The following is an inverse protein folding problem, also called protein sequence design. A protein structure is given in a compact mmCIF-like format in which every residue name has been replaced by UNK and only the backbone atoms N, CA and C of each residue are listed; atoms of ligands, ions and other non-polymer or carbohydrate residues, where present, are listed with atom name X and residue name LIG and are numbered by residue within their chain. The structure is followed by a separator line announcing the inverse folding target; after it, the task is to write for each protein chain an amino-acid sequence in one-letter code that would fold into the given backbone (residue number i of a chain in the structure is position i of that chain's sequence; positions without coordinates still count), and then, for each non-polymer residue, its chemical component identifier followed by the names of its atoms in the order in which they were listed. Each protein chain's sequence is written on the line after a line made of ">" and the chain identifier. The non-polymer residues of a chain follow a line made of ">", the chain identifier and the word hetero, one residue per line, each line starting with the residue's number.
data_IF_075331871346
#
_entry.id   IF_075331871346
#
_cell.length_a   1.000
_cell.length_b   1.000
_cell.length_c   1.000
_cell.angle_alpha   90.00
_cell.angle_beta   90.00
_cell.angle_gamma   90.00
#
_symmetry.space_group_name_H-M   'P 1'
#
loop_
_entity.id
_entity.type
_entity.pdbx_description
1 polymer ?
2 branched ?
3 non-polymer ?
4 non-polymer ?
5 non-polymer ?
6 water ?
#
# COMPACT_ATOMS: atom_id res chain seq x y z
N UNK A 7 7.42 -46.14 -37.62
CA UNK A 7 8.68 -46.81 -37.32
C UNK A 7 9.47 -46.11 -36.23
N UNK A 8 10.73 -46.48 -36.07
CA UNK A 8 11.61 -45.87 -35.07
C UNK A 8 11.57 -44.35 -35.18
N UNK A 9 11.58 -43.86 -36.41
CA UNK A 9 11.48 -42.42 -36.67
C UNK A 9 10.06 -41.90 -36.39
N UNK A 10 9.06 -42.53 -37.03
CA UNK A 10 7.69 -42.05 -36.98
C UNK A 10 6.93 -42.24 -35.65
N UNK A 11 6.89 -43.48 -35.17
CA UNK A 11 6.13 -43.81 -33.96
C UNK A 11 6.71 -43.16 -32.72
N UNK A 12 8.03 -43.24 -32.58
CA UNK A 12 8.72 -42.61 -31.46
C UNK A 12 8.43 -41.11 -31.40
N UNK A 13 8.69 -40.41 -32.51
CA UNK A 13 8.42 -38.98 -32.58
C UNK A 13 6.95 -38.69 -32.23
N UNK A 14 6.03 -39.47 -32.82
CA UNK A 14 4.61 -39.32 -32.53
C UNK A 14 4.33 -39.34 -31.02
N UNK A 15 4.82 -40.38 -30.35
CA UNK A 15 4.63 -40.52 -28.91
C UNK A 15 5.27 -39.35 -28.15
N UNK A 16 6.37 -38.85 -28.70
CA UNK A 16 7.11 -37.74 -28.11
C UNK A 16 6.28 -36.45 -28.11
N UNK A 17 5.78 -36.08 -29.28
CA UNK A 17 4.94 -34.89 -29.40
C UNK A 17 3.66 -35.08 -28.58
N UNK A 18 3.13 -36.29 -28.56
CA UNK A 18 1.98 -36.55 -27.71
C UNK A 18 2.32 -36.16 -26.28
N UNK A 19 3.46 -36.65 -25.80
CA UNK A 19 3.91 -36.34 -24.45
C UNK A 19 4.02 -34.83 -24.26
N UNK A 20 4.55 -34.16 -25.28
CA UNK A 20 4.74 -32.72 -25.23
C UNK A 20 3.43 -31.98 -25.03
N UNK A 21 2.44 -32.30 -25.85
CA UNK A 21 1.18 -31.59 -25.81
C UNK A 21 0.40 -31.98 -24.58
N UNK A 22 0.02 -33.26 -24.49
CA UNK A 22 -0.77 -33.71 -23.37
C UNK A 22 -0.09 -33.34 -22.07
N UNK A 23 1.14 -33.82 -21.91
CA UNK A 23 1.85 -33.56 -20.67
C UNK A 23 2.16 -32.09 -20.47
N UNK A 24 2.87 -31.50 -21.42
CA UNK A 24 3.42 -30.16 -21.22
C UNK A 24 2.41 -29.04 -21.46
N UNK A 25 1.97 -28.93 -22.70
CA UNK A 25 1.05 -27.85 -23.08
C UNK A 25 -0.33 -28.02 -22.45
N UNK A 26 -0.71 -29.24 -22.08
CA UNK A 26 -2.05 -29.44 -21.56
C UNK A 26 -2.09 -29.65 -20.05
N UNK A 27 -1.76 -30.84 -19.59
CA UNK A 27 -1.98 -31.19 -18.19
C UNK A 27 -1.06 -30.38 -17.30
N UNK A 28 0.04 -29.94 -17.89
CA UNK A 28 1.03 -29.15 -17.16
C UNK A 28 0.69 -27.67 -17.24
N UNK A 29 0.74 -27.15 -18.47
CA UNK A 29 0.57 -25.71 -18.71
C UNK A 29 -0.89 -25.31 -18.98
N UNK A 30 -1.81 -26.27 -18.90
CA UNK A 30 -3.23 -25.96 -18.97
C UNK A 30 -3.68 -25.37 -20.30
N UNK A 31 -3.08 -25.81 -21.40
CA UNK A 31 -3.39 -25.27 -22.70
C UNK A 31 -4.79 -25.54 -23.21
N UNK A 32 -5.56 -26.31 -22.45
CA UNK A 32 -6.91 -26.66 -22.84
C UNK A 32 -7.92 -25.67 -22.26
N UNK A 33 -7.40 -24.66 -21.58
CA UNK A 33 -8.27 -23.74 -20.86
C UNK A 33 -8.37 -22.35 -21.48
N UNK A 34 -9.51 -21.72 -21.22
CA UNK A 34 -9.81 -20.35 -21.60
C UNK A 34 -9.78 -19.52 -20.30
N UNK A 35 -9.40 -18.25 -20.39
CA UNK A 35 -9.18 -17.46 -19.16
C UNK A 35 -10.04 -16.21 -18.96
N UNK A 36 -10.16 -15.81 -17.69
CA UNK A 36 -10.84 -14.57 -17.31
C UNK A 36 -10.03 -13.94 -16.17
N UNK A 37 -10.19 -12.64 -15.98
CA UNK A 37 -9.48 -11.96 -14.90
C UNK A 37 -10.46 -11.34 -13.94
N UNK A 38 -9.96 -10.95 -12.78
CA UNK A 38 -10.82 -10.64 -11.65
C UNK A 38 -11.45 -9.25 -11.66
N UNK A 39 -12.74 -9.20 -11.32
CA UNK A 39 -13.38 -7.96 -10.88
C UNK A 39 -13.44 -8.06 -9.35
N UNK A 40 -13.20 -6.94 -8.67
CA UNK A 40 -12.89 -7.00 -7.24
C UNK A 40 -13.49 -5.85 -6.45
N UNK A 41 -13.92 -6.14 -5.23
CA UNK A 41 -14.27 -5.10 -4.26
C UNK A 41 -13.70 -5.38 -2.87
N UNK A 42 -13.05 -4.35 -2.30
CA UNK A 42 -12.43 -4.47 -0.98
C UNK A 42 -13.01 -3.50 0.05
N UNK A 43 -13.32 -4.02 1.25
CA UNK A 43 -13.65 -3.21 2.41
C UNK A 43 -12.64 -3.50 3.51
N UNK A 44 -12.21 -2.47 4.24
CA UNK A 44 -11.28 -2.66 5.36
C UNK A 44 -11.82 -2.06 6.65
N UNK A 45 -11.54 -2.65 7.80
CA UNK A 45 -11.96 -2.03 9.06
C UNK A 45 -10.86 -2.13 10.12
N UNK A 46 -10.37 -0.98 10.58
CA UNK A 46 -9.27 -1.00 11.52
C UNK A 46 -9.81 -0.85 12.93
N UNK A 47 -9.38 -1.76 13.82
CA UNK A 47 -9.70 -1.64 15.24
C UNK A 47 -8.41 -1.43 16.02
N UNK A 48 -8.46 -0.56 17.01
CA UNK A 48 -7.40 -0.47 17.98
C UNK A 48 -7.32 0.90 18.61
N UNK A 49 -6.54 1.03 19.67
CA UNK A 49 -6.33 2.34 20.28
C UNK A 49 -4.87 2.61 20.59
N UNK A 50 -4.43 3.84 20.35
CA UNK A 50 -3.06 4.19 20.69
C UNK A 50 -3.06 5.19 21.82
N UNK A 51 -2.04 5.10 22.65
CA UNK A 51 -1.85 6.00 23.77
C UNK A 51 -0.60 6.80 23.57
N UNK A 52 -0.64 8.09 23.90
CA UNK A 52 0.54 8.93 23.80
C UNK A 52 0.73 9.78 25.03
N UNK A 53 1.99 9.99 25.42
CA UNK A 53 2.33 10.93 26.47
C UNK A 53 3.37 11.90 25.93
N UNK A 54 3.12 13.20 26.07
CA UNK A 54 3.96 14.18 25.43
C UNK A 54 4.05 15.53 26.15
N UNK A 55 5.28 16.02 26.19
CA UNK A 55 5.58 17.38 26.61
C UNK A 55 4.98 18.27 25.53
N UNK A 56 4.16 19.22 25.96
CA UNK A 56 3.42 20.13 25.06
C UNK A 56 2.13 19.49 24.60
N UNK A 57 1.90 18.23 24.99
CA UNK A 57 0.64 17.59 24.64
C UNK A 57 -0.17 17.12 25.85
N UNK A 58 0.21 15.98 26.42
CA UNK A 58 -0.48 15.46 27.59
C UNK A 58 -0.55 13.95 27.55
N UNK A 59 -1.38 13.38 28.41
CA UNK A 59 -1.80 11.97 28.27
C UNK A 59 -3.01 11.92 27.33
N UNK A 60 -2.89 11.16 26.24
CA UNK A 60 -3.86 11.28 25.15
C UNK A 60 -4.22 9.95 24.49
N UNK A 61 -5.49 9.85 24.10
CA UNK A 61 -5.98 8.71 23.33
C UNK A 61 -6.09 9.05 21.84
N UNK A 62 -5.77 8.08 20.99
CA UNK A 62 -6.03 8.21 19.57
C UNK A 62 -6.77 6.98 19.09
N UNK A 63 -8.04 7.19 18.72
CA UNK A 63 -8.88 6.12 18.15
C UNK A 63 -9.05 6.25 16.63
N UNK A 64 -9.78 5.30 16.06
CA UNK A 64 -9.86 5.13 14.62
C UNK A 64 -10.17 6.41 13.86
N UNK A 65 -11.01 7.26 14.45
CA UNK A 65 -11.32 8.55 13.83
C UNK A 65 -10.06 9.46 13.79
N UNK A 66 -9.25 9.40 14.84
CA UNK A 66 -8.01 10.16 14.88
C UNK A 66 -6.95 9.66 13.90
N UNK A 67 -6.75 8.36 13.86
CA UNK A 67 -5.59 7.84 13.16
C UNK A 67 -5.81 7.27 11.75
N UNK A 68 -7.05 7.20 11.31
CA UNK A 68 -7.29 6.79 9.94
C UNK A 68 -7.59 8.04 9.13
N UNK A 69 -6.84 8.26 8.06
CA UNK A 69 -7.02 9.49 7.32
C UNK A 69 -6.88 9.33 5.82
N UNK A 70 -7.85 9.90 5.07
CA UNK A 70 -9.12 10.30 5.67
C UNK A 70 -9.92 9.04 6.10
N UNK A 71 -11.18 9.19 6.57
CA UNK A 71 -11.89 8.02 7.08
C UNK A 71 -11.99 6.88 6.07
N UNK A 72 -12.07 7.16 4.77
CA UNK A 72 -11.86 6.07 3.81
C UNK A 72 -11.28 6.39 2.43
N UNK A 73 -10.35 5.53 1.99
CA UNK A 73 -9.86 5.53 0.62
C UNK A 73 -10.35 4.22 0.03
N UNK A 74 -10.80 4.23 -1.21
CA UNK A 74 -11.27 2.98 -1.80
C UNK A 74 -10.07 2.05 -2.04
N UNK A 75 -10.15 0.84 -1.48
CA UNK A 75 -9.10 -0.17 -1.62
C UNK A 75 -7.77 -0.04 -0.86
N UNK A 76 -7.62 1.01 -0.04
CA UNK A 76 -6.42 1.16 0.75
C UNK A 76 -6.69 2.05 1.96
N UNK A 77 -5.90 1.90 3.02
CA UNK A 77 -6.07 2.74 4.21
C UNK A 77 -4.73 3.22 4.71
N UNK A 78 -4.72 4.47 5.19
CA UNK A 78 -3.54 5.03 5.79
C UNK A 78 -3.64 5.02 7.31
N UNK A 79 -2.65 4.41 7.96
CA UNK A 79 -2.58 4.42 9.41
C UNK A 79 -1.54 5.42 9.93
N UNK A 80 -2.00 6.32 10.78
CA UNK A 80 -1.13 7.29 11.42
C UNK A 80 -0.21 6.64 12.47
N UNK A 81 1.09 6.85 12.32
CA UNK A 81 2.07 6.27 13.21
C UNK A 81 2.81 7.40 13.93
N UNK A 82 3.38 8.33 13.17
CA UNK A 82 4.11 9.45 13.77
C UNK A 82 3.54 10.81 13.36
N UNK A 83 3.91 11.86 14.09
CA UNK A 83 3.55 13.21 13.64
C UNK A 83 4.39 14.36 14.18
N UNK A 84 4.39 15.47 13.44
CA UNK A 84 4.86 16.77 13.93
C UNK A 84 3.66 17.71 13.95
N UNK A 85 3.42 18.34 15.10
CA UNK A 85 2.17 19.08 15.27
C UNK A 85 2.38 20.54 15.65
N UNK A 86 1.85 21.44 14.84
CA UNK A 86 1.97 22.86 15.09
C UNK A 86 0.59 23.44 15.36
N UNK A 87 0.39 24.08 16.51
CA UNK A 87 -0.97 24.50 16.84
C UNK A 87 -1.13 26.02 16.83
N UNK A 88 -2.36 26.52 17.00
CA UNK A 88 -2.67 27.95 17.03
C UNK A 88 -1.99 28.75 15.96
N UNK A 89 -1.93 28.14 14.76
CA UNK A 89 -1.56 28.90 13.57
C UNK A 89 -2.73 29.77 13.11
N UNK A 90 -2.43 30.97 12.64
CA UNK A 90 -3.43 31.82 12.01
C UNK A 90 -2.80 32.52 10.82
N UNK A 91 -3.62 32.93 9.84
CA UNK A 91 -3.11 33.62 8.66
C UNK A 91 -2.58 34.96 9.13
N UNK A 92 -1.28 35.16 8.91
CA UNK A 92 -0.55 36.31 9.43
C UNK A 92 0.83 36.37 8.79
N UNK A 93 1.69 37.26 9.30
CA UNK A 93 3.06 37.28 8.85
C UNK A 93 3.97 36.83 10.00
N UNK A 94 5.12 36.25 9.67
CA UNK A 94 6.09 35.86 10.69
C UNK A 94 7.49 35.59 10.13
N UNK A 95 8.42 35.30 11.03
CA UNK A 95 9.82 35.09 10.67
C UNK A 95 10.10 33.66 10.20
N UNK A 96 10.70 33.56 9.01
CA UNK A 96 11.03 32.29 8.40
C UNK A 96 12.02 31.49 9.27
N UNK A 97 12.10 30.18 9.07
CA UNK A 97 13.07 29.35 9.79
C UNK A 97 14.47 29.52 9.21
N UNK A 98 15.51 29.52 10.08
CA UNK A 98 16.87 29.73 9.57
C UNK A 98 17.30 28.60 8.62
N UNK A 99 17.68 28.98 7.41
CA UNK A 99 18.13 28.07 6.38
C UNK A 99 19.14 28.93 5.67
N UNK A 100 20.12 28.35 4.97
CA UNK A 100 21.09 29.25 4.37
C UNK A 100 20.39 30.40 3.64
N UNK A 101 19.32 30.10 2.93
CA UNK A 101 18.60 31.13 2.18
C UNK A 101 17.66 31.95 3.06
N UNK A 102 17.36 31.44 4.26
CA UNK A 102 16.40 32.07 5.16
C UNK A 102 16.96 33.26 5.93
N UNK A 103 18.15 33.07 6.48
CA UNK A 103 18.79 34.07 7.33
C UNK A 103 19.15 35.32 6.54
N UNK A 104 18.77 36.46 7.07
CA UNK A 104 18.97 37.73 6.41
C UNK A 104 19.45 38.81 7.37
N UNK A 105 20.39 39.62 6.88
CA UNK A 105 20.92 40.78 7.59
C UNK A 105 20.02 42.02 7.47
N UNK A 106 19.49 42.26 6.27
CA UNK A 106 18.60 43.40 6.03
C UNK A 106 17.62 43.13 4.88
N UNK A 107 16.82 44.14 4.55
CA UNK A 107 15.72 43.98 3.60
C UNK A 107 16.17 43.73 2.17
N UNK A 108 17.43 44.01 1.87
CA UNK A 108 17.95 43.75 0.54
C UNK A 108 17.91 42.26 0.28
N UNK A 109 18.17 41.49 1.34
CA UNK A 109 18.26 40.03 1.25
C UNK A 109 16.90 39.37 1.08
N UNK A 110 15.84 40.09 1.44
CA UNK A 110 14.50 39.55 1.35
C UNK A 110 13.74 40.20 0.20
N UNK A 111 13.52 39.45 -0.88
CA UNK A 111 12.78 39.99 -2.02
C UNK A 111 11.28 39.67 -1.94
N UNK A 112 10.47 40.72 -1.73
CA UNK A 112 9.03 40.58 -1.59
C UNK A 112 8.41 39.83 -2.78
N UNK A 113 7.38 39.03 -2.50
CA UNK A 113 6.60 38.35 -3.52
C UNK A 113 7.19 37.04 -4.01
N UNK A 114 8.28 36.61 -3.38
CA UNK A 114 8.97 35.40 -3.80
C UNK A 114 8.79 34.27 -2.78
N UNK A 115 8.85 33.04 -3.27
CA UNK A 115 8.71 31.85 -2.42
C UNK A 115 9.91 31.65 -1.49
N UNK A 116 9.85 30.61 -0.67
CA UNK A 116 10.90 30.37 0.33
C UNK A 116 11.46 28.95 0.21
N UNK A 117 12.59 28.70 0.88
CA UNK A 117 13.24 27.39 0.85
C UNK A 117 12.25 26.25 1.13
N UNK A 118 11.55 26.34 2.27
CA UNK A 118 10.54 25.35 2.63
C UNK A 118 9.37 25.35 1.65
N UNK A 119 9.05 26.52 1.12
CA UNK A 119 7.85 26.70 0.31
C UNK A 119 6.60 26.71 1.19
N UNK A 120 6.74 27.16 2.42
CA UNK A 120 5.58 27.43 3.28
C UNK A 120 5.17 28.91 3.44
N UNK A 121 5.84 29.80 2.73
CA UNK A 121 5.45 31.20 2.81
C UNK A 121 5.83 32.05 1.62
N UNK A 122 5.29 33.27 1.60
CA UNK A 122 5.66 34.26 0.59
C UNK A 122 6.29 35.46 1.27
N UNK A 123 7.51 35.81 0.86
CA UNK A 123 8.28 36.86 1.54
C UNK A 123 7.72 38.26 1.31
N UNK A 124 7.40 38.96 2.39
CA UNK A 124 7.28 40.40 2.34
C UNK A 124 8.73 40.87 2.46
N UNK A 125 9.13 41.85 1.65
CA UNK A 125 10.53 42.23 1.56
C UNK A 125 11.16 42.54 2.91
N UNK A 126 10.32 42.90 3.87
CA UNK A 126 10.75 43.14 5.23
C UNK A 126 11.50 41.95 5.82
N UNK A 127 12.69 42.25 6.35
CA UNK A 127 13.46 41.31 7.14
C UNK A 127 13.10 41.50 8.61
N UNK A 128 12.77 40.40 9.29
CA UNK A 128 12.38 40.46 10.70
C UNK A 128 13.23 39.50 11.51
N UNK A 129 13.42 39.81 12.78
CA UNK A 129 14.28 39.00 13.63
C UNK A 129 13.57 37.74 14.13
N UNK A 130 14.11 36.59 13.78
CA UNK A 130 13.59 35.30 14.25
C UNK A 130 13.62 35.24 15.78
N UNK A 131 14.81 35.42 16.34
CA UNK A 131 15.00 35.43 17.79
C UNK A 131 15.87 36.60 18.18
N UNK A 132 16.18 36.72 19.47
CA UNK A 132 17.05 37.79 19.94
C UNK A 132 18.40 37.73 19.21
N UNK A 133 18.83 36.51 18.91
CA UNK A 133 20.10 36.30 18.22
C UNK A 133 20.01 36.51 16.71
N UNK A 134 18.94 36.04 16.08
CA UNK A 134 18.93 35.98 14.63
C UNK A 134 17.94 36.92 13.94
N UNK A 135 18.03 36.94 12.61
CA UNK A 135 17.13 37.69 11.76
C UNK A 135 17.01 36.88 10.48
N UNK A 136 15.81 36.93 9.90
CA UNK A 136 15.48 36.13 8.73
C UNK A 136 14.30 36.80 8.03
N UNK A 137 14.02 36.38 6.80
CA UNK A 137 12.94 37.01 6.03
C UNK A 137 11.53 36.84 6.61
N UNK A 138 10.75 37.92 6.57
CA UNK A 138 9.36 37.82 6.98
C UNK A 138 8.55 37.28 5.81
N UNK A 139 7.61 36.38 6.11
CA UNK A 139 6.69 35.85 5.11
C UNK A 139 5.26 35.93 5.59
N UNK A 140 4.34 35.86 4.64
CA UNK A 140 2.93 35.71 4.93
C UNK A 140 2.65 34.21 4.91
N UNK A 141 1.96 33.72 5.92
CA UNK A 141 1.69 32.29 6.07
C UNK A 141 0.68 32.00 7.16
N UNK A 142 0.44 30.72 7.38
CA UNK A 142 -0.14 30.28 8.63
C UNK A 142 0.97 30.36 9.66
N UNK A 143 0.71 31.03 10.79
CA UNK A 143 1.77 31.33 11.75
C UNK A 143 1.38 31.03 13.20
N UNK A 144 2.34 30.50 13.97
CA UNK A 144 3.73 30.34 13.54
C UNK A 144 3.99 29.13 12.64
N UNK A 145 5.05 29.23 11.84
CA UNK A 145 5.51 28.13 11.02
C UNK A 145 5.78 26.86 11.84
N UNK A 146 5.56 25.73 11.18
CA UNK A 146 6.01 24.44 11.66
C UNK A 146 7.52 24.56 11.85
N UNK A 147 8.04 23.96 12.93
CA UNK A 147 9.49 24.02 13.21
C UNK A 147 10.23 22.95 12.44
N UNK A 148 11.46 23.23 12.02
CA UNK A 148 12.21 22.17 11.35
C UNK A 148 12.73 21.20 12.40
N UNK A 149 12.24 19.97 12.33
CA UNK A 149 12.57 18.95 13.30
C UNK A 149 12.28 17.61 12.65
N UNK A 150 12.91 16.55 13.17
CA UNK A 150 12.55 15.21 12.75
C UNK A 150 11.38 14.73 13.60
N UNK A 151 10.57 13.83 13.05
CA UNK A 151 9.49 13.25 13.86
C UNK A 151 10.11 12.45 15.00
N UNK A 152 9.37 12.22 16.09
CA UNK A 152 9.90 11.56 17.27
C UNK A 152 10.33 10.12 17.03
N UNK A 153 11.40 9.71 17.70
CA UNK A 153 11.77 8.33 17.74
C UNK A 153 11.84 7.91 19.21
N UNK A 154 11.21 6.77 19.55
CA UNK A 154 10.29 5.97 18.72
C UNK A 154 8.98 6.73 18.37
N UNK A 155 8.20 6.25 17.38
CA UNK A 155 7.02 6.98 16.88
C UNK A 155 5.93 7.11 17.93
N UNK A 156 5.21 8.23 17.98
CA UNK A 156 4.14 8.45 18.99
C UNK A 156 3.02 7.39 19.02
N UNK A 157 2.63 6.95 17.84
CA UNK A 157 1.56 6.00 17.63
C UNK A 157 2.02 4.56 17.54
N UNK A 158 3.16 4.25 18.13
CA UNK A 158 3.65 2.88 18.11
C UNK A 158 2.59 1.84 18.48
N UNK A 159 1.67 2.20 19.37
CA UNK A 159 0.60 1.28 19.76
C UNK A 159 -0.08 0.63 18.53
N UNK A 160 -0.07 1.35 17.41
CA UNK A 160 -0.58 0.90 16.14
C UNK A 160 -0.02 -0.45 15.64
N UNK A 161 1.17 -0.84 16.07
CA UNK A 161 1.65 -2.14 15.65
C UNK A 161 0.59 -3.19 16.02
N UNK A 162 -0.08 -2.95 17.14
CA UNK A 162 -1.00 -3.92 17.70
C UNK A 162 -2.41 -3.81 17.11
N UNK A 163 -2.65 -2.77 16.30
CA UNK A 163 -3.93 -2.56 15.62
C UNK A 163 -4.29 -3.72 14.70
N UNK A 164 -5.60 -3.92 14.51
CA UNK A 164 -6.10 -4.98 13.64
C UNK A 164 -6.98 -4.41 12.54
N UNK A 165 -6.93 -5.08 11.39
CA UNK A 165 -7.69 -4.69 10.23
C UNK A 165 -8.44 -5.92 9.72
N UNK A 166 -9.76 -5.83 9.75
CA UNK A 166 -10.61 -6.75 9.01
C UNK A 166 -10.47 -6.38 7.54
N UNK A 167 -10.23 -7.37 6.69
CA UNK A 167 -10.29 -7.14 5.25
C UNK A 167 -11.29 -8.06 4.57
N UNK A 168 -12.41 -7.50 4.12
CA UNK A 168 -13.39 -8.24 3.32
C UNK A 168 -13.11 -8.01 1.84
N UNK A 169 -13.01 -9.08 1.06
CA UNK A 169 -12.84 -8.93 -0.38
C UNK A 169 -13.74 -9.85 -1.17
N UNK A 170 -14.67 -9.29 -1.94
CA UNK A 170 -15.50 -10.09 -2.84
C UNK A 170 -15.06 -9.95 -4.29
N UNK A 171 -14.91 -11.08 -4.99
CA UNK A 171 -14.58 -11.05 -6.41
C UNK A 171 -15.59 -11.75 -7.33
N UNK A 172 -15.53 -11.40 -8.62
CA UNK A 172 -16.28 -12.13 -9.64
C UNK A 172 -15.51 -12.20 -10.95
N UNK A 173 -15.63 -13.33 -11.64
CA UNK A 173 -15.12 -13.47 -12.99
C UNK A 173 -16.29 -13.34 -13.95
N UNK A 174 -16.36 -12.21 -14.65
CA UNK A 174 -17.53 -11.92 -15.48
C UNK A 174 -17.78 -13.02 -16.53
N UNK A 175 -16.74 -13.39 -17.24
CA UNK A 175 -16.82 -14.41 -18.28
C UNK A 175 -17.47 -15.70 -17.75
N UNK A 176 -17.01 -16.19 -16.61
CA UNK A 176 -17.48 -17.48 -16.11
C UNK A 176 -18.62 -17.36 -15.11
N UNK A 177 -19.03 -16.13 -14.82
CA UNK A 177 -20.22 -15.91 -14.01
C UNK A 177 -20.01 -16.36 -12.55
N UNK A 178 -18.82 -16.83 -12.25
CA UNK A 178 -18.47 -17.29 -10.92
C UNK A 178 -18.23 -16.13 -9.97
N UNK A 179 -18.79 -16.22 -8.76
CA UNK A 179 -18.52 -15.23 -7.72
C UNK A 179 -18.00 -15.88 -6.45
N UNK A 180 -17.12 -15.19 -5.71
CA UNK A 180 -16.71 -15.69 -4.41
C UNK A 180 -16.29 -14.59 -3.42
N UNK A 181 -16.40 -14.91 -2.14
CA UNK A 181 -16.01 -14.00 -1.07
C UNK A 181 -14.71 -14.49 -0.43
N UNK A 182 -13.89 -13.59 0.07
CA UNK A 182 -12.63 -14.01 0.70
C UNK A 182 -12.87 -14.61 2.06
N UNK A 183 -14.07 -14.39 2.61
CA UNK A 183 -14.48 -15.13 3.81
C UNK A 183 -15.23 -16.41 3.39
N UNK A 184 -14.63 -17.55 3.69
CA UNK A 184 -15.16 -18.82 3.16
C UNK A 184 -16.35 -19.41 3.96
N UNK A 185 -17.18 -20.22 3.29
CA UNK A 185 -18.43 -20.74 3.86
C UNK A 185 -18.29 -21.45 5.21
N UNK A 186 -17.30 -22.33 5.36
CA UNK A 186 -17.14 -23.02 6.63
C UNK A 186 -17.18 -22.05 7.81
N UNK A 187 -16.30 -21.06 7.74
CA UNK A 187 -16.02 -20.12 8.81
C UNK A 187 -17.29 -19.50 9.42
N UNK A 188 -17.34 -19.43 10.74
CA UNK A 188 -18.50 -18.95 11.46
C UNK A 188 -18.25 -17.62 12.20
N UNK A 189 -19.33 -16.88 12.44
CA UNK A 189 -19.25 -15.54 13.03
C UNK A 189 -18.44 -15.36 14.31
N UNK A 190 -18.62 -16.24 15.28
CA UNK A 190 -17.95 -16.10 16.58
C UNK A 190 -16.46 -16.18 16.39
N UNK A 191 -16.05 -17.19 15.63
CA UNK A 191 -14.68 -17.35 15.21
C UNK A 191 -14.18 -16.01 14.72
N UNK A 192 -15.02 -15.31 13.98
CA UNK A 192 -14.64 -14.06 13.37
C UNK A 192 -14.76 -12.89 14.34
N UNK A 193 -15.35 -13.14 15.50
CA UNK A 193 -15.25 -12.23 16.62
C UNK A 193 -13.82 -12.29 17.16
N UNK A 194 -13.37 -13.51 17.41
CA UNK A 194 -12.08 -13.73 18.07
C UNK A 194 -10.89 -13.94 17.12
N UNK A 195 -11.19 -14.10 15.84
CA UNK A 195 -10.21 -14.45 14.81
C UNK A 195 -9.01 -13.46 14.71
N UNK A 196 -7.80 -14.00 14.51
CA UNK A 196 -6.67 -13.20 13.98
C UNK A 196 -5.84 -14.01 12.99
N UNK A 197 -5.62 -13.48 11.79
CA UNK A 197 -4.97 -14.27 10.75
C UNK A 197 -3.65 -14.85 11.23
N UNK A 198 -3.47 -16.15 10.98
CA UNK A 198 -2.21 -16.84 11.24
C UNK A 198 -1.91 -17.82 10.11
N UNK A 199 -0.72 -17.73 9.55
CA UNK A 199 -0.34 -18.56 8.42
C UNK A 199 -0.37 -20.06 8.82
N UNK A 200 -0.05 -20.35 10.07
CA UNK A 200 -0.08 -21.72 10.59
C UNK A 200 -1.45 -22.11 11.16
N UNK A 201 -1.80 -21.54 12.30
CA UNK A 201 -3.10 -21.83 12.92
C UNK A 201 -4.36 -21.29 12.20
N UNK A 202 -4.41 -19.99 11.88
CA UNK A 202 -5.68 -19.42 11.37
C UNK A 202 -5.59 -18.77 9.98
N UNK A 203 -5.29 -19.58 8.95
CA UNK A 203 -5.05 -19.13 7.57
C UNK A 203 -6.28 -18.56 6.87
N UNK A 204 -7.45 -18.96 7.34
CA UNK A 204 -8.70 -18.46 6.79
C UNK A 204 -9.31 -17.30 7.57
N UNK A 205 -8.56 -16.74 8.51
CA UNK A 205 -8.99 -15.54 9.20
C UNK A 205 -8.61 -14.24 8.45
N UNK A 206 -9.63 -13.48 8.01
CA UNK A 206 -9.59 -12.21 7.29
C UNK A 206 -9.11 -11.04 8.16
N UNK A 207 -9.00 -11.25 9.46
CA UNK A 207 -8.52 -10.18 10.35
C UNK A 207 -7.01 -10.24 10.56
N UNK A 208 -6.30 -9.25 10.03
CA UNK A 208 -4.84 -9.21 10.08
C UNK A 208 -4.34 -8.17 11.06
N UNK A 209 -3.21 -8.45 11.69
CA UNK A 209 -2.61 -7.52 12.62
C UNK A 209 -1.49 -6.67 11.95
N UNK A 210 -1.59 -5.36 12.09
CA UNK A 210 -0.74 -4.46 11.32
C UNK A 210 0.72 -4.89 11.39
N UNK A 211 1.20 -5.02 12.63
CA UNK A 211 2.54 -5.50 12.90
C UNK A 211 2.82 -6.79 12.16
N UNK A 212 1.85 -7.70 12.14
CA UNK A 212 2.06 -9.00 11.51
C UNK A 212 2.16 -8.92 10.01
N UNK A 213 1.49 -7.93 9.41
CA UNK A 213 1.60 -7.72 7.97
C UNK A 213 3.01 -7.21 7.67
N UNK A 214 3.41 -6.14 8.37
CA UNK A 214 4.75 -5.57 8.17
C UNK A 214 5.72 -6.73 8.27
N UNK A 215 5.67 -7.39 9.44
CA UNK A 215 6.55 -8.48 9.78
C UNK A 215 6.56 -9.52 8.69
N UNK A 216 5.39 -10.00 8.34
CA UNK A 216 5.25 -11.05 7.36
C UNK A 216 5.95 -10.63 6.06
N UNK A 217 6.12 -9.33 5.89
CA UNK A 217 6.80 -8.79 4.69
C UNK A 217 8.31 -8.69 4.88
N UNK A 218 8.80 -9.22 6.00
CA UNK A 218 10.21 -9.15 6.36
C UNK A 218 10.68 -7.71 6.59
N UNK A 219 9.86 -6.96 7.31
CA UNK A 219 10.16 -5.59 7.70
C UNK A 219 9.78 -5.53 9.17
N UNK A 220 9.88 -4.36 9.79
CA UNK A 220 9.42 -4.24 11.16
C UNK A 220 8.56 -3.00 11.33
N UNK A 221 7.38 -3.18 11.92
CA UNK A 221 6.48 -2.06 12.15
C UNK A 221 7.21 -0.88 12.75
N UNK A 222 7.70 -1.04 13.97
CA UNK A 222 8.33 0.05 14.72
C UNK A 222 9.37 0.81 13.94
N UNK A 223 10.23 0.07 13.26
CA UNK A 223 11.27 0.66 12.43
C UNK A 223 10.59 1.55 11.41
N UNK A 224 9.79 0.92 10.56
CA UNK A 224 9.09 1.56 9.44
C UNK A 224 8.11 2.67 9.85
N UNK A 225 7.83 2.74 11.14
CA UNK A 225 6.76 3.58 11.67
C UNK A 225 7.22 5.00 12.01
N UNK A 226 8.53 5.21 12.07
CA UNK A 226 9.02 6.54 12.36
C UNK A 226 8.78 7.43 11.14
N UNK A 227 9.29 7.00 9.99
CA UNK A 227 9.23 7.76 8.74
C UNK A 227 8.04 7.40 7.85
N UNK A 228 7.32 6.33 8.19
CA UNK A 228 6.17 5.92 7.41
C UNK A 228 6.53 5.05 6.22
N UNK A 229 5.52 4.61 5.47
CA UNK A 229 5.78 3.75 4.32
C UNK A 229 4.51 3.08 3.79
N UNK A 230 4.72 2.21 2.80
CA UNK A 230 3.63 1.59 2.07
C UNK A 230 3.69 0.07 2.03
N UNK A 231 2.72 -0.59 2.64
CA UNK A 231 2.57 -2.03 2.48
C UNK A 231 1.54 -2.37 1.39
N UNK A 232 1.95 -3.17 0.41
CA UNK A 232 1.03 -3.94 -0.41
C UNK A 232 0.55 -5.19 0.30
N UNK A 233 -0.77 -5.35 0.39
CA UNK A 233 -1.38 -6.61 0.82
C UNK A 233 -1.96 -7.26 -0.41
N UNK A 234 -1.35 -8.33 -0.88
CA UNK A 234 -1.74 -8.85 -2.18
C UNK A 234 -2.63 -10.04 -1.99
N UNK A 235 -3.81 -9.98 -2.63
CA UNK A 235 -4.72 -11.11 -2.61
C UNK A 235 -4.72 -11.67 -4.01
N UNK A 236 -4.56 -12.99 -4.14
CA UNK A 236 -4.53 -13.59 -5.46
C UNK A 236 -5.59 -14.66 -5.58
N UNK A 237 -6.44 -14.53 -6.61
CA UNK A 237 -7.39 -15.60 -6.86
C UNK A 237 -7.05 -16.26 -8.17
N UNK A 238 -6.41 -17.40 -8.10
CA UNK A 238 -6.14 -18.17 -9.29
C UNK A 238 -7.07 -19.35 -9.14
N UNK A 239 -7.84 -19.62 -10.18
CA UNK A 239 -8.82 -20.67 -10.05
C UNK A 239 -8.92 -21.48 -11.33
N UNK A 240 -8.92 -22.80 -11.16
CA UNK A 240 -9.34 -23.70 -12.21
C UNK A 240 -10.82 -23.93 -11.94
N UNK A 241 -11.66 -23.45 -12.85
CA UNK A 241 -13.09 -23.52 -12.65
C UNK A 241 -13.67 -24.88 -13.09
N UNK A 242 -12.78 -25.75 -13.54
CA UNK A 242 -13.14 -27.15 -13.78
C UNK A 242 -13.32 -27.84 -12.44
N UNK A 243 -12.43 -27.52 -11.50
CA UNK A 243 -12.44 -28.09 -10.16
C UNK A 243 -13.59 -27.56 -9.31
N UNK A 244 -13.70 -28.03 -8.05
CA UNK A 244 -14.75 -27.52 -7.16
C UNK A 244 -14.59 -26.02 -6.86
N UNK A 245 -15.72 -25.32 -6.86
CA UNK A 245 -15.77 -23.94 -6.36
C UNK A 245 -15.03 -23.87 -5.02
N UNK A 246 -15.21 -24.91 -4.22
CA UNK A 246 -14.57 -24.99 -2.92
C UNK A 246 -13.07 -24.72 -3.02
N UNK A 247 -12.46 -25.19 -4.10
CA UNK A 247 -11.01 -25.13 -4.25
C UNK A 247 -10.53 -23.77 -4.74
N UNK A 248 -11.48 -22.89 -5.01
CA UNK A 248 -11.12 -21.55 -5.42
C UNK A 248 -11.00 -20.73 -4.15
N UNK A 249 -9.77 -20.33 -3.83
CA UNK A 249 -9.50 -19.56 -2.63
C UNK A 249 -8.49 -18.46 -2.88
N UNK A 250 -8.51 -17.44 -2.01
CA UNK A 250 -7.54 -16.34 -2.03
C UNK A 250 -6.19 -16.76 -1.44
N UNK A 251 -5.10 -16.23 -1.99
CA UNK A 251 -3.77 -16.36 -1.38
C UNK A 251 -3.33 -14.97 -0.95
N UNK A 252 -2.84 -14.84 0.29
CA UNK A 252 -2.33 -13.57 0.77
C UNK A 252 -0.80 -13.52 0.78
N UNK A 253 -0.23 -12.52 0.10
CA UNK A 253 1.19 -12.23 0.30
C UNK A 253 1.36 -10.78 0.73
N UNK A 254 2.52 -10.44 1.26
CA UNK A 254 2.74 -9.09 1.76
C UNK A 254 4.09 -8.51 1.28
N UNK A 255 4.09 -7.28 0.80
CA UNK A 255 5.29 -6.69 0.24
C UNK A 255 5.44 -5.23 0.62
N UNK A 256 6.59 -4.83 1.14
CA UNK A 256 6.78 -3.41 1.33
C UNK A 256 7.01 -2.81 -0.06
N UNK A 257 6.23 -1.78 -0.39
CA UNK A 257 6.29 -1.16 -1.71
C UNK A 257 7.30 -0.04 -1.94
N UNK A 258 7.55 0.77 -0.91
CA UNK A 258 8.46 1.91 -1.05
C UNK A 258 9.94 1.53 -0.93
N UNK A 259 10.81 2.41 -1.42
CA UNK A 259 12.26 2.21 -1.32
C UNK A 259 12.81 2.56 0.05
N UNK A 260 13.57 1.64 0.63
CA UNK A 260 14.29 1.95 1.87
C UNK A 260 15.58 2.74 1.56
N UNK A 261 16.12 2.59 0.36
CA UNK A 261 17.29 3.40 0.04
C UNK A 261 16.99 4.91 0.10
N UNK A 262 17.70 5.62 0.99
CA UNK A 262 17.57 7.06 1.16
C UNK A 262 18.24 7.83 -0.01
N UNK A 263 19.24 7.18 -0.60
CA UNK A 263 20.09 7.79 -1.62
C UNK A 263 19.54 7.82 -3.06
N UNK A 264 18.78 6.80 -3.43
CA UNK A 264 18.19 6.77 -4.76
C UNK A 264 16.78 7.39 -4.87
N UNK A 265 16.23 7.98 -3.80
CA UNK A 265 14.93 8.66 -3.96
C UNK A 265 14.67 10.02 -3.28
N UNK A 266 13.42 10.46 -3.34
CA UNK A 266 12.97 11.71 -2.74
C UNK A 266 11.84 11.41 -1.79
N UNK A 267 11.79 12.08 -0.66
CA UNK A 267 10.63 11.96 0.24
C UNK A 267 10.34 10.52 0.73
N UNK A 268 11.37 9.86 1.30
CA UNK A 268 11.26 8.46 1.74
C UNK A 268 10.20 8.27 2.83
N UNK A 269 9.76 7.03 3.02
CA UNK A 269 8.74 6.75 4.00
C UNK A 269 7.41 7.25 3.50
N UNK A 270 6.51 7.59 4.41
CA UNK A 270 5.26 8.16 3.97
C UNK A 270 4.75 9.22 4.96
N UNK A 271 4.61 10.46 4.49
CA UNK A 271 4.08 11.49 5.35
C UNK A 271 3.33 12.48 4.51
N UNK A 272 2.32 13.12 5.09
CA UNK A 272 1.62 14.18 4.41
C UNK A 272 1.09 15.21 5.41
N UNK A 273 0.79 16.42 4.94
CA UNK A 273 0.29 17.45 5.84
C UNK A 273 -1.25 17.55 5.74
N UNK A 274 -1.88 17.83 6.88
CA UNK A 274 -3.31 17.97 6.92
C UNK A 274 -3.67 18.76 8.16
N UNK A 275 -4.86 19.35 8.23
CA UNK A 275 -5.06 20.31 9.30
C UNK A 275 -6.42 20.22 9.95
N UNK A 276 -6.53 20.88 11.09
CA UNK A 276 -7.79 20.99 11.79
C UNK A 276 -8.08 22.47 11.93
N UNK A 277 -9.26 22.90 11.49
CA UNK A 277 -9.59 24.32 11.50
C UNK A 277 -10.63 24.67 12.56
N UNK A 278 -10.35 25.74 13.30
CA UNK A 278 -11.22 26.23 14.36
C UNK A 278 -11.51 27.70 14.15
N UNK A 279 -12.64 28.16 14.67
CA UNK A 279 -12.87 29.58 14.76
C UNK A 279 -12.83 30.00 16.23
N UNK A 280 -11.80 30.75 16.58
CA UNK A 280 -11.77 31.48 17.83
C UNK A 280 -13.00 32.39 17.84
N UNK A 281 -13.66 32.49 18.99
CA UNK A 281 -15.00 33.10 19.09
C UNK A 281 -15.08 34.51 18.53
N UNK A 282 -13.94 35.17 18.37
CA UNK A 282 -13.89 36.50 17.76
C UNK A 282 -14.50 36.47 16.36
N UNK A 283 -14.53 35.27 15.78
CA UNK A 283 -14.92 35.10 14.39
C UNK A 283 -13.66 34.88 13.56
N UNK A 284 -12.55 34.80 14.28
CA UNK A 284 -11.24 34.69 13.67
C UNK A 284 -10.84 33.23 13.50
N UNK A 285 -10.31 32.89 12.34
CA UNK A 285 -9.90 31.52 12.06
C UNK A 285 -8.49 31.18 12.58
N UNK A 286 -8.31 29.94 13.04
CA UNK A 286 -7.01 29.43 13.43
C UNK A 286 -6.98 27.94 13.08
N UNK A 287 -5.81 27.40 12.79
CA UNK A 287 -5.73 25.97 12.52
C UNK A 287 -4.58 25.32 13.23
N UNK A 288 -4.63 23.98 13.24
CA UNK A 288 -3.57 23.13 13.71
C UNK A 288 -3.05 22.29 12.54
N UNK A 289 -1.77 22.46 12.23
CA UNK A 289 -1.13 21.72 11.16
C UNK A 289 -0.49 20.44 11.68
N UNK A 290 -0.87 19.32 11.09
CA UNK A 290 -0.19 18.07 11.40
C UNK A 290 0.54 17.60 10.18
N UNK A 291 1.83 17.29 10.37
CA UNK A 291 2.53 16.53 9.37
C UNK A 291 2.55 15.10 9.91
N UNK A 292 1.76 14.21 9.32
CA UNK A 292 1.73 12.84 9.75
C UNK A 292 2.61 11.89 8.95
N UNK A 293 3.07 10.83 9.63
CA UNK A 293 3.75 9.74 8.97
C UNK A 293 2.96 8.52 9.33
N UNK A 294 2.97 7.55 8.42
CA UNK A 294 2.38 6.27 8.72
C UNK A 294 2.62 5.27 7.62
N UNK A 295 1.83 4.22 7.68
CA UNK A 295 1.89 3.18 6.68
C UNK A 295 0.54 3.10 5.97
N UNK A 296 0.60 3.39 4.68
CA UNK A 296 -0.52 3.16 3.80
C UNK A 296 -0.54 1.68 3.47
N UNK A 297 -1.71 1.06 3.53
CA UNK A 297 -1.79 -0.32 3.07
C UNK A 297 -2.65 -0.40 1.84
N UNK A 298 -2.09 -0.98 0.79
CA UNK A 298 -2.81 -1.14 -0.45
C UNK A 298 -3.23 -2.56 -0.55
N UNK A 299 -4.53 -2.82 -0.44
CA UNK A 299 -4.98 -4.14 -0.82
C UNK A 299 -4.92 -4.19 -2.35
N UNK A 300 -4.27 -5.21 -2.87
CA UNK A 300 -4.10 -5.38 -4.31
C UNK A 300 -4.54 -6.78 -4.72
N UNK A 301 -5.64 -6.84 -5.50
CA UNK A 301 -6.26 -8.11 -5.88
C UNK A 301 -6.11 -8.41 -7.36
N UNK A 302 -5.60 -9.60 -7.69
CA UNK A 302 -5.51 -10.02 -9.07
C UNK A 302 -5.83 -11.49 -9.21
N UNK A 303 -6.89 -11.83 -9.93
CA UNK A 303 -7.13 -13.22 -10.23
C UNK A 303 -6.95 -13.62 -11.68
N UNK A 304 -6.85 -14.91 -11.91
CA UNK A 304 -7.14 -15.44 -13.22
C UNK A 304 -7.85 -16.79 -13.04
N UNK A 305 -8.95 -16.95 -13.77
CA UNK A 305 -9.69 -18.20 -13.77
C UNK A 305 -9.53 -18.80 -15.15
N UNK A 306 -9.67 -20.12 -15.24
CA UNK A 306 -9.62 -20.79 -16.53
C UNK A 306 -10.51 -22.00 -16.51
N UNK A 307 -11.00 -22.39 -17.68
CA UNK A 307 -11.92 -23.51 -17.77
C UNK A 307 -11.83 -24.16 -19.14
N UNK A 308 -12.11 -25.45 -19.21
CA UNK A 308 -11.98 -26.17 -20.48
C UNK A 308 -12.73 -25.48 -21.62
N UNK A 309 -12.11 -25.45 -22.78
CA UNK A 309 -12.73 -24.94 -23.99
C UNK A 309 -12.25 -25.77 -25.17
N UNK A 310 -13.19 -26.13 -26.04
CA UNK A 310 -12.85 -26.88 -27.26
C UNK A 310 -11.85 -26.11 -28.12
N UNK A 311 -12.20 -24.88 -28.48
CA UNK A 311 -11.41 -24.09 -29.44
C UNK A 311 -9.87 -24.12 -29.23
N UNK A 312 -9.39 -23.75 -28.03
CA UNK A 312 -7.95 -23.75 -27.74
C UNK A 312 -7.35 -25.16 -27.72
N UNK A 313 -8.12 -26.11 -27.19
CA UNK A 313 -7.73 -27.51 -27.21
C UNK A 313 -7.38 -27.92 -28.63
N UNK A 314 -8.40 -27.91 -29.48
CA UNK A 314 -8.27 -28.28 -30.88
C UNK A 314 -7.16 -27.51 -31.56
N UNK A 315 -7.11 -26.20 -31.31
CA UNK A 315 -6.03 -25.37 -31.82
C UNK A 315 -4.68 -26.03 -31.54
N UNK A 316 -4.37 -26.20 -30.25
CA UNK A 316 -3.12 -26.85 -29.83
C UNK A 316 -2.86 -28.19 -30.48
N UNK A 317 -3.91 -29.01 -30.58
CA UNK A 317 -3.80 -30.30 -31.25
C UNK A 317 -3.30 -30.12 -32.69
N UNK A 318 -4.03 -29.31 -33.46
CA UNK A 318 -3.63 -29.00 -34.82
C UNK A 318 -2.18 -28.57 -34.85
N UNK A 319 -1.80 -27.72 -33.90
CA UNK A 319 -0.42 -27.28 -33.80
C UNK A 319 0.53 -28.48 -33.67
N UNK A 320 0.13 -29.45 -32.85
CA UNK A 320 0.93 -30.65 -32.66
C UNK A 320 1.07 -31.44 -33.94
N UNK A 321 -0.06 -31.78 -34.55
CA UNK A 321 -0.08 -32.52 -35.79
C UNK A 321 0.80 -31.87 -36.86
N UNK A 322 0.68 -30.55 -37.01
CA UNK A 322 1.51 -29.83 -37.95
C UNK A 322 2.98 -29.91 -37.55
N UNK A 323 3.24 -29.95 -36.25
CA UNK A 323 4.61 -29.97 -35.74
C UNK A 323 5.32 -31.30 -36.02
N UNK A 324 4.60 -32.41 -35.86
CA UNK A 324 5.20 -33.73 -36.05
C UNK A 324 5.82 -33.89 -37.43
N UNK A 325 5.19 -33.30 -38.43
CA UNK A 325 5.70 -33.33 -39.78
C UNK A 325 7.16 -32.93 -39.78
N UNK A 326 7.45 -31.83 -39.11
CA UNK A 326 8.83 -31.37 -38.99
C UNK A 326 9.60 -32.27 -38.02
N UNK A 327 8.88 -32.88 -37.08
CA UNK A 327 9.51 -33.77 -36.11
C UNK A 327 10.24 -34.94 -36.79
N UNK A 328 9.61 -35.50 -37.82
CA UNK A 328 10.19 -36.62 -38.56
C UNK A 328 11.51 -36.24 -39.25
N UNK A 329 11.49 -35.10 -39.92
CA UNK A 329 12.68 -34.60 -40.59
C UNK A 329 13.80 -34.28 -39.59
N UNK A 330 13.47 -33.52 -38.56
CA UNK A 330 14.43 -33.12 -37.55
C UNK A 330 15.04 -34.32 -36.84
N UNK A 331 14.24 -35.37 -36.66
CA UNK A 331 14.70 -36.58 -36.00
C UNK A 331 15.58 -37.43 -36.93
N UNK A 332 15.14 -37.54 -38.18
CA UNK A 332 15.87 -38.29 -39.20
C UNK A 332 17.28 -37.74 -39.38
N UNK A 333 17.37 -36.45 -39.72
CA UNK A 333 18.64 -35.79 -39.94
C UNK A 333 19.49 -35.68 -38.67
N UNK A 334 18.87 -35.99 -37.53
CA UNK A 334 19.57 -35.97 -36.25
C UNK A 334 20.35 -37.25 -36.02
N UNK A 335 20.04 -38.29 -36.79
CA UNK A 335 20.71 -39.57 -36.67
C UNK A 335 21.96 -39.64 -37.55
N UNK A 336 23.11 -39.86 -36.92
CA UNK A 336 24.39 -39.91 -37.63
C UNK A 336 24.54 -38.73 -38.57
X LIG B 1 -16.46 -22.59 12.89
X LIG B 1 -16.51 -23.73 13.93
X LIG B 1 -15.34 -24.73 13.90
X LIG B 1 -13.98 -24.15 13.49
X LIG B 1 -14.09 -22.76 12.83
X LIG B 1 -12.99 -22.55 11.80
X LIG B 1 -17.65 -23.65 16.04
X LIG B 1 -17.28 -24.05 17.43
X LIG B 1 -16.66 -23.19 15.27
X LIG B 1 -15.65 -25.82 13.06
X LIG B 1 -13.12 -24.16 14.61
X LIG B 1 -15.28 -22.64 12.11
X LIG B 1 -11.74 -22.43 12.44
X LIG B 1 -18.82 -23.74 15.61
X LIG B 2 -11.83 -24.67 14.19
X LIG B 2 -10.81 -24.36 15.29
X LIG B 2 -9.85 -25.52 15.58
X LIG B 2 -9.39 -26.24 14.30
X LIG B 2 -10.59 -26.58 13.40
X LIG B 2 -10.72 -28.09 13.20
X LIG B 2 -10.06 -22.19 16.01
X LIG B 2 -8.77 -21.45 16.22
X LIG B 2 -10.09 -23.11 15.04
X LIG B 2 -10.38 -26.44 16.53
X LIG B 2 -8.43 -25.47 13.56
X LIG B 2 -11.82 -26.07 13.89
X LIG B 2 -10.84 -28.77 14.45
X LIG B 2 -11.05 -21.95 16.73
X LIG B 3 -7.02 -25.51 13.98
X LIG B 3 -6.75 -25.54 15.49
X LIG B 3 -5.24 -25.43 15.72
X LIG B 3 -4.58 -26.64 15.04
X LIG B 3 -4.86 -26.52 13.54
X LIG B 3 -4.21 -27.66 12.75
X LIG B 3 -7.26 -26.71 16.12
X LIG B 3 -4.92 -25.30 17.09
X LIG B 3 -3.19 -26.72 15.33
X LIG B 3 -6.26 -26.53 13.32
X LIG B 3 -4.06 -27.31 11.40
X LIG B 4 -5.81 -24.29 17.65
X LIG B 4 -5.51 -22.88 17.09
X LIG B 4 -5.60 -21.84 18.19
X LIG B 4 -6.80 -22.05 19.12
X LIG B 4 -6.90 -23.52 19.56
X LIG B 4 -8.21 -24.16 19.11
X LIG B 4 -6.35 -22.57 16.00
X LIG B 4 -5.74 -20.55 17.64
X LIG B 4 -6.63 -21.20 20.23
X LIG B 4 -5.79 -24.24 19.06
X LIG B 4 -9.31 -23.68 19.87
X LIG C 1 -3.09 31.66 19.92
X LIG C 1 -3.60 31.95 21.33
X LIG C 1 -3.39 33.39 21.82
X LIG C 1 -2.13 34.04 21.23
X LIG C 1 -1.94 33.63 19.76
X LIG C 1 -0.84 34.43 19.04
X LIG C 1 -5.21 30.56 22.49
X LIG C 1 -6.58 29.91 22.64
X LIG C 1 -5.00 31.50 21.55
X LIG C 1 -3.24 33.31 23.23
X LIG C 1 -2.20 35.45 21.32
X LIG C 1 -1.78 32.23 19.78
X LIG C 1 -0.88 34.16 17.66
X LIG C 1 -4.29 30.17 23.25
X LIG D 1 8.92 -4.76 18.34
X LIG E 1 -16.61 -6.86 -0.99
X LIG E 1 -17.14 -6.65 -2.29
X LIG E 1 -17.24 -5.84 -0.07
X LIG E 1 -16.56 -4.60 -0.25
X LIG E 1 -17.16 -6.38 1.37
X LIG E 1 -18.08 -5.68 2.19
X LIG F 1 -12.37 1.85 18.60
X LIG F 1 -11.24 2.32 17.88
X LIG F 1 -12.41 0.32 18.57
X LIG F 1 -13.32 -0.13 17.58
X LIG F 1 -11.00 -0.23 18.28
X LIG F 1 -10.42 -0.74 19.46
X LIG G 1 -7.93 -4.02 20.62
X LIG G 1 -9.18 -3.40 20.41
X LIG G 1 -7.03 -3.87 19.37
X LIG G 1 -7.19 -4.96 18.49
X LIG G 1 -5.57 -3.65 19.78
X LIG G 1 -5.25 -2.28 19.97
X LIG H 1 -10.35 0.57 1.92
X LIG H 1 -9.75 -0.56 1.33
X LIG H 1 -11.61 1.07 1.18
X LIG H 1 -11.86 0.57 -0.12
X LIG H 1 -12.83 1.04 2.07
X LIG H 1 -12.74 2.17 2.92
#
# INVERSE_FOLDING_TARGET
>A
GSSKKVGTLNRFTQALVIAYVIGYVFVYNKGYQDTDTVLSSVTTKVKGIALTKTSELGERIWDVADYIIPPQEDGSFFVLTNMIITTNQTQSKCAENPTPASTCTSHRDCKRGFNDARGDGVRTGRCVSYSASVKTCEVLSWCPLEKIVDPPNPPLLADAERFTVLIKNNIRYPKFNFNKRNILPNINSSYLTHCVFSRKTDPDCPIFRLGDIVGEAEEDFQIMAVRGGVMGVQIRWDCDLDMPQSWCVPRYTFRRLDNKDPDNNVAPGYNFRFAKYYKNSDGTETRTLIKGYGIRFDVMVFGQAGKFNIIPTLLNIGAGLALLGLVNVICDWIVLTFMK
>B hetero
1 NAG C1 C2 C3 C4 C5 C6 C7 C8 N2 O3 O4 O5 O6 O7
2 NAG C1 C2 C3 C4 C5 C6 C7 C8 N2 O3 O4 O5 O6 O7
3 BMA C1 C2 C3 C4 C5 C6 O2 O3 O4 O5 O6
4 MAN C1 C2 C3 C4 C5 C6 O2 O3 O4 O5 O6
>C hetero
1 NAG C1 C2 C3 C4 C5 C6 C7 C8 N2 O3 O4 O5 O6 O7
>D hetero
1 GD GD
>E hetero
1 GOL C1 O1 C2 O2 C3 O3
>F hetero
1 GOL C1 O1 C2 O2 C3 O3
>G hetero
1 GOL C1 O1 C2 O2 C3 O3
>H hetero
1 GOL C1 O1 C2 O2 C3 O3
#
